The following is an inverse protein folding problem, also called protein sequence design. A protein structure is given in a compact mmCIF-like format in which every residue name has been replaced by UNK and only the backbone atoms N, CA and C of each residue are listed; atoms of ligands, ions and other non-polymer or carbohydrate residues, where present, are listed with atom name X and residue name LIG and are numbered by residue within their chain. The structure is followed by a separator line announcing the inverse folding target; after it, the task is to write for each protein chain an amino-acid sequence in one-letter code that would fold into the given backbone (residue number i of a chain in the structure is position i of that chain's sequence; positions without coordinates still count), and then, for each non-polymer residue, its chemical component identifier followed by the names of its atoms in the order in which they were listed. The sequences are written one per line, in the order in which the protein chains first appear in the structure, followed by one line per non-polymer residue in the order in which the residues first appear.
data_IF_541163823275
#
_entry.id   IF_541163823275
#
_cell.length_a   1.000
_cell.length_b   1.000
_cell.length_c   1.000
_cell.angle_alpha   90.00
_cell.angle_beta   90.00
_cell.angle_gamma   90.00
#
_symmetry.space_group_name_H-M   'P 1'
#
loop_
_entity.id
_entity.type
_entity.pdbx_description
1 polymer ?
#
# COMPACT_ATOMS: atom_id res chain seq x y z
N UNK A 1 6.16 11.56 -24.28
CA UNK A 1 5.34 10.98 -23.45
C UNK A 1 5.19 9.75 -22.88
N UNK A 2 4.82 9.64 -21.86
CA UNK A 2 5.02 7.99 -21.43
C UNK A 2 4.38 7.68 -20.22
N UNK A 3 4.20 6.55 -20.02
CA UNK A 3 2.98 6.15 -19.48
C UNK A 3 3.82 5.35 -18.21
N UNK A 4 3.33 5.50 -16.73
CA UNK A 4 3.24 4.38 -15.75
C UNK A 4 3.93 3.04 -16.06
N UNK A 5 4.32 2.51 -14.90
CA UNK A 5 4.21 1.06 -15.09
C UNK A 5 2.62 0.38 -14.34
N UNK A 6 2.12 1.29 -13.61
CA UNK A 6 1.24 0.56 -12.94
C UNK A 6 -0.09 1.35 -14.44
N UNK A 7 0.37 2.00 -15.48
CA UNK A 7 -0.79 2.65 -16.35
C UNK A 7 -1.56 3.33 -15.88
N UNK A 8 -1.50 4.38 -14.59
CA UNK A 8 -2.58 5.44 -14.02
C UNK A 8 -1.69 6.64 -14.20
N UNK A 9 -0.59 6.83 -14.24
CA UNK A 9 0.38 8.00 -14.45
C UNK A 9 0.95 8.29 -16.22
N UNK A 10 0.68 9.52 -15.96
CA UNK A 10 1.22 9.71 -17.71
C UNK A 10 2.00 11.43 -17.30
N UNK A 11 3.27 11.13 -18.18
CA UNK A 11 4.59 11.89 -18.29
C UNK A 11 4.62 12.25 -19.34
N UNK A 12 4.75 13.56 -19.85
CA UNK A 12 5.06 14.34 -20.90
C UNK A 12 6.02 16.04 -20.28
N UNK A 13 6.59 15.72 -22.02
CA UNK A 13 7.50 17.43 -22.12
C UNK A 13 6.91 18.24 -22.84
N UNK A 14 6.66 19.21 -22.58
CA UNK A 14 5.71 20.18 -23.82
C UNK A 14 7.17 20.88 -24.56
N UNK A 15 6.86 22.02 -25.81
CA UNK A 15 7.66 22.36 -26.04
C UNK A 15 8.68 23.27 -25.78
N UNK A 16 8.51 23.75 -24.32
CA UNK A 16 9.50 24.75 -23.51
C UNK A 16 10.19 24.00 -22.73
N UNK A 17 10.40 22.68 -23.05
CA UNK A 17 11.08 21.62 -21.94
C UNK A 17 10.44 21.27 -20.63
N UNK A 18 9.43 21.83 -20.49
CA UNK A 18 8.29 21.82 -19.39
C UNK A 18 8.03 20.39 -19.01
N UNK A 19 8.27 19.84 -17.96
CA UNK A 19 7.92 17.98 -17.60
C UNK A 19 6.70 18.30 -16.68
N UNK A 20 5.69 17.58 -17.07
CA UNK A 20 4.52 17.66 -16.42
C UNK A 20 3.90 15.96 -16.08
N UNK A 21 3.63 16.07 -14.89
CA UNK A 21 2.73 14.77 -14.63
C UNK A 21 1.48 15.28 -14.43
N UNK A 22 0.76 13.55 -15.33
CA UNK A 22 -0.57 13.83 -14.97
C UNK A 22 -1.38 12.23 -14.24
N UNK A 23 -1.88 12.68 -13.42
CA UNK A 23 -2.66 11.45 -12.80
C UNK A 23 -4.62 11.69 -12.38
N UNK A 24 -4.60 11.03 -13.42
CA UNK A 24 -6.26 11.13 -13.56
C UNK A 24 -6.43 12.88 -14.59
N UNK A 25 -7.12 13.24 -13.08
CA UNK A 25 -7.41 14.58 -13.72
C UNK A 25 -6.55 15.93 -12.98
N UNK A 26 -5.35 15.32 -12.32
CA UNK A 26 -4.74 16.53 -11.97
C UNK A 26 -3.21 16.27 -12.44
N UNK A 27 -2.94 17.81 -12.86
CA UNK A 27 -1.82 18.01 -13.52
C UNK A 27 -0.99 18.82 -12.64
N UNK A 28 0.01 18.08 -13.08
CA UNK A 28 1.59 19.26 -12.19
C UNK A 28 2.58 19.16 -12.53
N UNK A 29 3.33 20.20 -12.58
CA UNK A 29 4.91 20.78 -13.94
C UNK A 29 5.95 20.11 -12.50
N UNK A 30 6.40 19.39 -13.10
CA UNK A 30 7.41 18.59 -12.15
C UNK A 30 9.04 19.80 -12.46
N UNK A 31 9.51 20.14 -13.32
CA UNK A 31 10.43 20.65 -13.89
C UNK A 31 9.99 21.50 -14.71
N UNK A 32 11.07 22.47 -14.88
CA UNK A 32 11.35 23.51 -16.08
C UNK A 32 12.36 22.82 -16.54
N UNK A 33 12.78 23.57 -17.81
CA UNK A 33 14.34 23.33 -18.66
C UNK A 33 14.93 21.42 -18.22
N UNK A 34 13.87 21.04 -18.29
CA UNK A 34 14.13 19.12 -18.43
C UNK A 34 14.53 18.66 -20.05
N UNK A 35 15.73 18.21 -19.97
CA UNK A 35 16.70 17.63 -21.23
C UNK A 35 16.31 16.39 -21.20
N UNK A 36 16.12 15.01 -20.09
CA UNK A 36 15.72 14.16 -20.50
C UNK A 36 14.87 14.11 -19.16
N UNK A 37 14.20 12.82 -19.30
CA UNK A 37 13.34 11.85 -18.93
C UNK A 37 12.92 10.59 -19.16
N UNK A 38 12.55 10.08 -17.93
CA UNK A 38 12.34 8.44 -18.12
C UNK A 38 11.86 7.75 -16.80
N UNK A 39 10.92 7.05 -16.92
CA UNK A 39 10.61 5.94 -15.66
C UNK A 39 11.64 4.74 -15.24
N UNK A 40 11.68 4.85 -14.30
CA UNK A 40 12.47 3.47 -13.91
C UNK A 40 11.49 2.39 -14.28
N UNK A 41 11.87 1.00 -15.29
CA UNK A 41 11.57 0.20 -14.90
C UNK A 41 11.01 -0.65 -14.20
N UNK A 42 9.40 -1.07 -14.24
CA UNK A 42 8.99 -2.06 -13.27
C UNK A 42 8.53 -1.05 -11.99
N UNK A 43 8.86 -0.04 -11.66
CA UNK A 43 8.52 1.16 -11.08
C UNK A 43 7.67 2.30 -11.32
N UNK A 44 7.10 3.07 -10.04
CA UNK A 44 6.41 4.27 -10.76
C UNK A 44 7.19 5.27 -10.26
N UNK A 45 9.00 5.13 -10.29
CA UNK A 45 9.84 5.95 -9.93
C UNK A 45 9.96 7.26 -11.51
N UNK A 46 10.27 8.41 -11.18
CA UNK A 46 10.75 9.25 -12.29
C UNK A 46 11.89 9.70 -12.37
N UNK A 47 13.24 9.43 -13.30
CA UNK A 47 14.22 10.23 -13.44
C UNK A 47 14.49 11.52 -14.26
N UNK A 48 14.33 12.49 -13.74
CA UNK A 48 14.51 13.52 -15.20
C UNK A 48 15.83 14.27 -15.12
N UNK A 49 16.52 15.39 -15.93
CA UNK A 49 17.68 15.63 -16.14
C UNK A 49 16.98 17.52 -16.10
N UNK A 50 17.77 18.46 -15.62
CA UNK A 50 17.85 19.73 -16.12
C UNK A 50 19.36 20.60 -15.50
N UNK A 51 20.27 20.38 -16.38
CA UNK A 51 21.48 20.60 -16.44
C UNK A 51 22.75 20.29 -16.16
N UNK A 52 22.92 19.84 -15.43
CA UNK A 52 23.83 18.71 -14.32
C UNK A 52 23.23 18.38 -13.33
N UNK A 53 21.78 18.46 -13.48
CA UNK A 53 21.25 17.81 -11.84
C UNK A 53 20.22 16.49 -12.21
N UNK A 54 20.46 15.61 -11.84
CA UNK A 54 19.14 14.75 -11.75
C UNK A 54 17.98 14.91 -10.68
N UNK A 55 16.97 14.85 -11.37
CA UNK A 55 15.76 15.15 -10.34
C UNK A 55 15.25 13.47 -10.23
N UNK A 56 15.18 13.05 -8.79
CA UNK A 56 14.42 11.45 -8.48
C UNK A 56 13.25 11.73 -7.55
N UNK A 57 12.44 11.51 -8.31
CA UNK A 57 11.19 11.18 -7.51
C UNK A 57 10.94 10.28 -7.32
N UNK A 58 11.21 9.32 -5.87
CA UNK A 58 10.85 7.74 -5.68
C UNK A 58 9.25 7.56 -5.02
N UNK A 59 8.90 9.12 -5.23
CA UNK A 59 7.31 8.86 -5.12
C UNK A 59 6.53 9.65 -5.93
N UNK A 60 5.69 8.92 -7.03
CA UNK A 60 5.37 10.25 -8.39
C UNK A 60 3.92 11.25 -7.82
N UNK A 61 3.65 10.43 -6.34
CA UNK A 61 2.26 11.39 -6.14
C UNK A 61 2.85 11.72 -4.91
N UNK A 62 4.18 12.54 -4.60
CA UNK A 62 4.56 13.83 -3.75
C UNK A 62 5.28 14.35 -4.51
N UNK A 63 5.16 15.02 -5.18
CA UNK A 63 6.52 15.76 -6.68
C UNK A 63 7.18 16.79 -5.71
N UNK A 64 6.75 17.06 -4.58
CA UNK A 64 7.47 18.15 -4.31
C UNK A 64 8.73 17.20 -3.23
N UNK A 65 8.68 16.45 -2.96
CA UNK A 65 9.70 15.39 -2.67
C UNK A 65 10.63 14.61 -3.72
N UNK A 66 11.85 15.70 -4.23
CA UNK A 66 12.65 15.61 -5.15
C UNK A 66 14.01 15.16 -4.22
N UNK A 67 15.05 13.79 -4.83
CA UNK A 67 16.05 13.57 -4.53
C UNK A 67 16.81 14.19 -5.37
N UNK A 68 17.93 14.93 -5.04
CA UNK A 68 18.77 15.84 -6.17
C UNK A 68 20.44 15.11 -6.28
N UNK A 69 20.60 14.92 -7.35
CA UNK A 69 22.15 14.38 -7.81
C UNK A 69 22.52 15.14 -8.74
N UNK A 70 23.50 15.54 -8.37
CA UNK A 70 24.67 15.95 -9.46
C UNK A 70 25.29 15.13 -10.61
N UNK A 71 25.40 15.60 -11.51
CA UNK A 71 26.74 14.65 -12.78
C UNK A 71 27.27 15.49 -13.55
N UNK A 72 27.79 15.21 -14.27
CA UNK A 72 28.93 15.94 -14.88
C UNK A 72 29.21 15.62 -16.57
N UNK A 73 27.87 14.85 -17.18
CA UNK A 73 27.25 14.86 -18.32
C UNK A 73 25.78 15.35 -18.58
N UNK A 74 25.44 14.25 -19.79
CA UNK A 74 23.95 13.73 -20.61
C UNK A 74 23.59 12.68 -19.74
N UNK A 75 22.19 12.64 -19.56
CA UNK A 75 21.75 11.18 -18.94
C UNK A 75 20.49 10.34 -20.32
N UNK A 76 21.55 8.98 -20.91
CA UNK A 76 21.07 8.69 -21.67
C UNK A 76 19.64 7.46 -21.61
N UNK A 77 19.94 7.01 -20.24
CA UNK A 77 19.37 5.95 -20.00
C UNK A 77 18.88 5.32 -18.75
N UNK A 78 17.90 5.10 -17.74
CA UNK A 78 17.78 4.11 -17.18
C UNK A 78 17.84 2.54 -17.13
N UNK A 79 18.67 2.24 -16.58
CA UNK A 79 18.70 0.99 -16.23
C UNK A 79 18.30 0.07 -15.01
N UNK A 80 17.25 -1.04 -14.66
CA UNK A 80 17.30 -1.63 -13.53
C UNK A 80 17.20 -3.41 -13.83
N UNK A 81 17.64 -3.77 -12.54
CA UNK A 81 18.18 -5.28 -12.54
C UNK A 81 17.34 -5.70 -11.14
N UNK A 82 17.89 -7.02 -10.86
CA UNK A 82 17.31 -7.42 -9.69
C UNK A 82 17.80 -6.85 -8.49
N UNK A 83 18.65 -6.60 -8.42
CA UNK A 83 19.88 -6.04 -7.33
C UNK A 83 20.61 -4.42 -7.14
N UNK A 84 19.88 -3.65 -8.54
CA UNK A 84 20.77 -2.22 -8.52
C UNK A 84 19.51 -1.32 -9.82
N UNK A 85 19.27 -0.17 -9.63
CA UNK A 85 19.14 0.83 -9.92
C UNK A 85 20.30 2.37 -10.98
N UNK A 86 20.29 2.02 -11.82
CA UNK A 86 21.33 3.04 -12.41
C UNK A 86 21.34 3.67 -13.57
N UNK A 87 21.71 4.96 -13.23
CA UNK A 87 21.06 6.05 -14.42
C UNK A 87 22.76 6.46 -15.02
N UNK A 88 22.84 6.01 -16.51
CA UNK A 88 23.79 6.19 -17.16
C UNK A 88 24.18 7.31 -17.62
N UNK A 89 24.86 8.13 -17.91
CA UNK A 89 25.21 8.89 -17.91
C UNK A 89 26.54 9.61 -18.75
N UNK A 90 26.47 9.81 -20.28
CA UNK A 90 27.72 10.53 -20.78
C UNK A 90 28.29 11.05 -20.38
N UNK A 91 29.38 11.36 -20.11
CA UNK A 91 30.47 12.51 -19.92
C UNK A 91 31.52 12.42 -21.06
N UNK A 92 32.39 13.74 -20.84
CA UNK A 92 33.01 14.09 -22.09
C UNK A 92 33.73 12.67 -22.54
N UNK A 93 34.63 11.71 -21.71
CA UNK A 93 35.47 10.83 -22.27
C UNK A 93 35.05 9.47 -21.96
N UNK A 94 33.64 8.99 -21.48
CA UNK A 94 33.18 7.97 -20.62
C UNK A 94 31.79 8.21 -20.71
N UNK A 95 30.98 7.00 -20.45
CA UNK A 95 29.80 6.08 -19.82
C UNK A 95 29.95 6.23 -18.31
N UNK A 96 29.43 6.68 -17.21
CA UNK A 96 29.19 6.69 -16.02
C UNK A 96 28.22 5.90 -15.16
N UNK A 97 27.60 5.28 -14.34
CA UNK A 97 26.40 4.77 -13.93
C UNK A 97 26.22 5.20 -12.48
N UNK A 98 25.51 6.28 -12.50
CA UNK A 98 25.28 6.83 -11.28
C UNK A 98 23.93 5.71 -10.50
N UNK A 99 24.31 5.30 -9.32
CA UNK A 99 23.50 4.35 -8.44
C UNK A 99 21.90 5.33 -7.62
N UNK A 100 21.26 4.79 -8.12
CA UNK A 100 20.20 5.25 -7.17
C UNK A 100 19.82 4.92 -5.78
N UNK A 101 19.18 5.41 -4.72
CA UNK A 101 19.02 4.85 -3.19
C UNK A 101 18.55 3.27 -3.52
N UNK A 102 18.70 2.46 -2.96
CA UNK A 102 18.44 1.37 -3.29
C UNK A 102 16.63 0.88 -2.56
N UNK A 103 17.06 1.65 -1.26
CA UNK A 103 16.02 1.40 -0.02
C UNK A 103 14.35 1.94 -0.56
N UNK A 104 14.96 2.88 -1.36
CA UNK A 104 13.94 3.87 -2.18
C UNK A 104 13.08 3.57 -2.65
N UNK A 105 14.28 3.04 -3.53
CA UNK A 105 13.58 1.99 -5.00
C UNK A 105 12.88 1.29 -4.77
N UNK A 106 13.56 0.49 -3.80
CA UNK A 106 12.65 -1.17 -3.52
C UNK A 106 10.87 -0.69 -2.27
N UNK A 107 10.99 0.52 -1.96
CA UNK A 107 9.80 0.84 -1.19
C UNK A 107 9.13 1.39 -2.27
N UNK A 108 9.31 2.08 -3.41
CA UNK A 108 8.67 2.27 -4.40
C UNK A 108 7.64 0.94 -5.11
N UNK A 109 7.96 -0.09 -5.11
CA UNK A 109 8.06 -1.19 -5.84
C UNK A 109 7.11 -2.08 -5.02
N UNK A 110 6.82 -1.67 -3.75
CA UNK A 110 6.02 -2.49 -3.31
C UNK A 110 4.29 -2.65 -3.20
N UNK A 111 4.36 -1.68 -3.95
CA UNK A 111 2.97 -1.39 -4.34
C UNK A 111 1.95 -2.88 -5.09
N UNK A 112 3.07 -3.74 -5.43
CA UNK A 112 2.78 -4.90 -5.77
C UNK A 112 2.26 -5.73 -5.39
N UNK A 113 1.45 -5.49 -4.03
CA UNK A 113 1.28 -6.60 -2.92
C UNK A 113 2.08 -7.51 -2.60
N UNK A 114 3.11 -8.02 -2.98
CA UNK A 114 4.25 -8.70 -2.46
C UNK A 114 4.54 -8.52 -1.17
N UNK A 115 3.79 -9.20 -0.15
CA UNK A 115 3.85 -9.45 1.01
C UNK A 115 4.98 -9.64 1.63
N UNK A 116 5.65 -10.53 0.77
CA UNK A 116 6.93 -10.65 1.49
C UNK A 116 8.43 -10.45 1.47
N UNK A 117 8.12 -9.36 0.18
CA UNK A 117 8.77 -8.13 0.04
C UNK A 117 8.99 -6.99 0.87
N UNK A 118 7.50 -6.76 1.39
CA UNK A 118 7.01 -5.63 2.41
C UNK A 118 7.60 -6.03 3.92
N UNK A 119 7.87 -7.41 3.96
CA UNK A 119 8.31 -7.88 5.16
C UNK A 119 9.81 -8.16 5.39
N UNK A 120 10.41 -8.29 4.32
CA UNK A 120 12.24 -8.09 4.10
C UNK A 120 12.72 -6.44 4.18
N UNK A 121 11.47 -5.37 3.63
CA UNK A 121 11.61 -3.97 3.75
C UNK A 121 11.54 -3.49 5.24
N UNK A 122 10.25 -4.03 5.72
CA UNK A 122 10.15 -3.17 7.25
C UNK A 122 11.60 -3.90 8.19
N UNK A 123 11.92 -5.36 7.60
CA UNK A 123 13.13 -5.56 8.75
C UNK A 123 14.02 -4.84 8.44
N UNK A 124 14.13 -4.38 7.40
CA UNK A 124 15.90 -3.67 6.96
C UNK A 124 15.41 -1.85 7.32
N UNK A 125 13.90 -1.91 7.60
CA UNK A 125 13.62 -0.02 8.11
C UNK A 125 13.41 0.35 9.32
N UNK A 126 13.11 -1.32 10.56
CA UNK A 126 13.08 -0.89 11.66
C UNK A 126 14.10 -0.80 12.62
N UNK A 127 14.92 -0.45 11.99
CA UNK A 127 15.94 0.87 12.32
C UNK A 127 16.62 1.99 11.85
N UNK A 128 15.61 2.55 11.12
CA UNK A 128 15.72 3.99 10.30
C UNK A 128 14.64 4.52 10.20
N UNK A 129 13.24 4.41 10.66
CA UNK A 129 12.46 4.81 10.34
C UNK A 129 12.42 6.82 10.73
N UNK A 130 13.73 7.40 11.18
CA UNK A 130 13.43 8.13 12.36
C UNK A 130 13.44 9.48 11.61
N UNK A 131 13.55 9.97 9.95
CA UNK A 131 13.48 10.76 9.23
C UNK A 131 13.25 10.79 7.48
N UNK A 132 13.47 9.82 7.62
CA UNK A 132 12.76 10.09 6.11
C UNK A 132 11.53 10.03 5.46
N UNK A 133 11.57 10.62 4.78
CA UNK A 133 10.01 10.87 4.16
C UNK A 133 9.55 10.17 3.72
N UNK A 134 10.37 9.88 2.56
CA UNK A 134 9.78 8.61 1.70
C UNK A 134 10.00 7.08 1.93
N UNK A 135 10.38 7.04 3.24
CA UNK A 135 10.38 5.42 3.82
C UNK A 135 9.25 5.51 4.64
N UNK A 136 8.99 6.70 5.35
CA UNK A 136 7.56 6.78 6.28
C UNK A 136 6.47 6.57 5.47
N UNK A 137 5.85 7.41 3.93
CA UNK A 137 5.45 7.60 3.21
C UNK A 137 4.86 5.57 2.52
N UNK A 138 6.41 4.77 2.20
CA UNK A 138 6.12 3.58 1.73
C UNK A 138 5.54 2.62 2.77
N UNK A 139 5.89 2.71 4.19
CA UNK A 139 5.62 1.83 5.36
C UNK A 139 3.62 2.37 5.34
N UNK A 140 3.67 3.40 5.28
CA UNK A 140 2.40 3.71 5.83
C UNK A 140 1.49 3.33 4.52
N UNK A 141 2.10 3.43 3.30
CA UNK A 141 1.64 3.25 1.91
C UNK A 141 1.03 1.59 2.25
N UNK A 142 2.16 0.79 2.80
CA UNK A 142 2.41 -0.82 2.53
C UNK A 142 1.31 -0.99 3.85
N UNK A 143 1.40 -0.15 5.10
CA UNK A 143 0.69 -0.59 6.22
C UNK A 143 -1.17 -0.63 5.55
N UNK A 144 -1.77 0.20 4.75
CA UNK A 144 -2.85 0.34 4.05
C UNK A 144 -3.35 -1.05 3.17
N UNK A 145 -1.88 -0.98 1.99
CA UNK A 145 -2.32 -2.05 1.40
C UNK A 145 -2.26 -3.85 2.22
N UNK A 146 -1.54 -3.72 3.75
CA UNK A 146 -1.68 -5.21 4.26
C UNK A 146 -3.16 -4.93 4.79
N UNK A 147 -3.22 -4.25 5.55
CA UNK A 147 -4.77 -4.02 6.29
C UNK A 147 -5.74 -4.38 5.19
N UNK A 148 -5.48 -3.93 4.05
CA UNK A 148 -7.05 -4.43 2.58
C UNK A 148 -6.64 -5.52 2.46
N UNK A 149 -6.09 -6.13 2.56
CA UNK A 149 -5.62 -7.84 2.13
C UNK A 149 -6.08 -8.65 3.47
N UNK A 150 -5.92 -7.58 4.48
CA UNK A 150 -6.01 -8.62 5.92
C UNK A 150 -5.01 -8.92 6.52
N UNK A 151 -3.76 -8.88 5.76
CA UNK A 151 -2.81 -9.54 6.42
C UNK A 151 -2.39 -8.38 8.08
N UNK A 152 -3.14 -8.95 9.27
CA UNK A 152 -3.47 -8.19 10.10
C UNK A 152 -1.54 -7.46 11.10
N UNK A 153 -1.02 -9.03 10.88
CA UNK A 153 0.66 -8.93 10.86
C UNK A 153 1.27 -7.87 10.90
N UNK A 154 1.51 -7.87 9.59
CA UNK A 154 2.01 -6.80 8.70
C UNK A 154 1.48 -5.10 9.08
N UNK A 155 0.28 -5.26 9.10
CA UNK A 155 -0.66 -4.44 9.46
C UNK A 155 -0.05 -3.55 10.62
N UNK A 156 -0.62 -4.17 11.74
CA UNK A 156 0.12 -4.34 12.69
C UNK A 156 1.60 -3.53 13.27
N UNK A 157 2.76 -4.43 12.70
CA UNK A 157 3.75 -4.12 12.57
C UNK A 157 4.58 -2.45 12.29
N UNK A 158 3.61 -2.07 10.86
CA UNK A 158 3.78 -1.03 10.17
C UNK A 158 3.44 -0.02 11.19
N UNK A 159 2.12 0.03 11.61
CA UNK A 159 1.60 1.12 12.16
C UNK A 159 2.48 1.15 13.79
N UNK A 160 2.86 0.09 14.21
CA UNK A 160 3.82 0.41 15.35
C UNK A 160 5.32 1.33 15.36
N UNK A 161 5.98 0.99 13.54
CA UNK A 161 7.01 1.24 13.09
C UNK A 161 6.65 3.15 12.58
N UNK A 162 5.27 3.39 12.73
CA UNK A 162 5.13 4.82 12.35
C UNK A 162 4.51 5.40 13.41
N UNK A 163 4.63 4.59 14.52
CA UNK A 163 4.57 5.48 15.75
C UNK A 163 3.03 5.82 16.14
N UNK A 164 1.95 4.94 15.03
CA UNK A 164 0.58 4.86 15.19
C UNK A 164 0.42 4.28 16.18
N UNK A 165 0.47 4.19 17.34
CA UNK A 165 -0.08 3.25 18.73
C UNK A 165 -1.99 2.83 18.38
N UNK A 166 -2.30 3.78 18.22
CA UNK A 166 -3.92 3.64 18.20
C UNK A 166 -4.01 2.70 17.29
N UNK A 167 -3.72 3.26 15.97
CA UNK A 167 -4.42 2.19 14.41
C UNK A 167 -3.56 0.96 14.96
N UNK A 168 -2.01 0.62 15.28
CA UNK A 168 -1.24 -0.81 15.97
C UNK A 168 -2.24 -0.94 16.88
N UNK A 169 -2.49 -0.91 18.20
CA UNK A 169 -3.87 -1.43 19.39
C UNK A 169 -5.09 -1.85 18.83
N UNK A 170 -5.52 -1.34 17.72
CA UNK A 170 -6.89 -1.54 17.34
C UNK A 170 -6.24 -3.20 15.98
N UNK A 171 -5.62 -2.92 14.94
CA UNK A 171 -5.07 -4.09 14.77
C UNK A 171 -4.72 -5.32 15.35
N UNK A 172 -4.32 -5.06 16.49
CA UNK A 172 -3.54 -6.47 17.52
C UNK A 172 -4.77 -6.51 18.21
N UNK A 173 -5.91 -5.90 18.82
CA UNK A 173 -7.02 -6.59 19.20
C UNK A 173 -8.05 -7.13 18.34
N UNK A 174 -8.33 -6.77 16.71
CA UNK A 174 -8.61 -7.62 15.72
C UNK A 174 -7.55 -9.00 15.54
N UNK A 175 -6.59 -9.09 15.90
CA UNK A 175 -6.07 -10.07 15.65
C UNK A 175 -5.68 -11.51 16.70
N UNK A 176 -5.90 -10.66 17.98
CA UNK A 176 -6.54 -11.53 19.02
C UNK A 176 -7.42 -12.59 18.94
N UNK A 177 -9.01 -11.30 18.17
CA UNK A 177 -9.95 -11.65 18.34
C UNK A 177 -10.73 -12.70 17.32
N UNK A 178 -9.24 -12.81 16.47
CA UNK A 178 -9.29 -13.65 15.59
C UNK A 178 -8.79 -14.89 15.31
N UNK A 179 -8.20 -15.17 16.74
CA UNK A 179 -7.63 -16.28 17.05
C UNK A 179 -7.93 -16.82 18.15
N UNK A 180 -9.38 -16.22 18.50
CA UNK A 180 -9.96 -16.97 19.51
C UNK A 180 -11.36 -17.21 18.62
N UNK A 181 -12.14 -16.83 18.40
CA UNK A 181 -13.30 -16.49 17.44
C UNK A 181 -13.04 -17.32 15.57
N UNK A 182 -11.80 -17.05 15.58
CA UNK A 182 -11.76 -17.30 13.94
C UNK A 182 -11.96 -16.18 12.92
N UNK A 183 -11.25 -15.89 11.88
CA UNK A 183 -11.03 -15.05 11.13
C UNK A 183 -12.32 -14.33 10.37
N UNK A 184 -13.50 -15.80 10.01
CA UNK A 184 -14.47 -15.69 9.87
C UNK A 184 -15.32 -15.04 10.41
N UNK A 185 -15.42 -14.95 11.74
CA UNK A 185 -16.43 -14.46 12.84
C UNK A 185 -17.05 -13.36 12.17
N UNK A 186 -18.39 -13.01 12.40
CA UNK A 186 -19.01 -11.77 12.18
C UNK A 186 -18.24 -10.43 13.09
N UNK A 187 -18.05 -10.73 14.36
CA UNK A 187 -17.40 -10.04 15.27
C UNK A 187 -15.75 -9.62 14.64
N UNK A 188 -15.33 -10.39 13.62
CA UNK A 188 -14.02 -10.42 13.53
C UNK A 188 -14.02 -9.46 12.55
N UNK A 189 -14.54 -9.70 11.37
CA UNK A 189 -15.41 -8.94 9.81
C UNK A 189 -15.81 -7.74 10.08
N UNK A 190 -16.72 -7.23 11.50
CA UNK A 190 -17.66 -6.03 12.27
C UNK A 190 -16.06 -5.20 11.81
N UNK A 191 -15.49 -5.77 12.90
CA UNK A 191 -14.63 -4.66 13.66
C UNK A 191 -13.28 -4.32 12.59
N UNK A 192 -12.73 -5.47 11.49
CA UNK A 192 -11.70 -5.21 10.80
C UNK A 192 -12.47 -4.25 9.86
N UNK A 193 -13.92 -3.98 9.59
CA UNK A 193 -14.43 -3.27 8.43
C UNK A 193 -14.63 -1.71 9.33
N UNK A 194 -14.83 -1.61 10.81
CA UNK A 194 -14.58 -0.35 11.21
C UNK A 194 -13.20 -0.02 11.06
N UNK A 195 -11.72 -0.89 11.09
CA UNK A 195 -10.57 -0.61 11.49
C UNK A 195 -10.16 0.16 9.75
N UNK A 196 -10.69 -0.34 8.75
CA UNK A 196 -10.42 0.39 7.20
C UNK A 196 -11.77 1.32 7.30
N UNK A 197 -11.99 1.53 8.16
CA UNK A 197 -13.24 3.46 7.96
C UNK A 197 -14.61 3.26 6.82
N UNK A 198 -14.74 1.32 7.17
CA UNK A 198 -15.91 0.63 5.85
C UNK A 198 -16.95 0.63 6.87
N UNK A 199 -17.52 1.81 7.18
CA UNK A 199 -18.86 1.86 8.40
C UNK A 199 -20.05 0.96 7.59
N UNK A 200 -20.67 1.52 6.72
CA UNK A 200 -21.66 1.05 6.08
C UNK A 200 -21.67 -0.66 5.74
N UNK A 201 -20.67 -1.33 6.00
CA UNK A 201 -20.10 -2.56 5.40
C UNK A 201 -20.17 -3.32 7.47
N UNK A 202 -19.71 -2.50 8.00
CA UNK A 202 -19.74 -3.12 9.23
C UNK A 202 -20.44 -2.88 9.84
N UNK A 203 -21.71 -2.42 9.58
CA UNK A 203 -23.50 -1.75 9.88
C UNK A 203 -23.93 -3.40 9.39
N UNK A 204 -23.75 -3.71 8.12
CA UNK A 204 -24.77 -4.43 7.54
C UNK A 204 -24.47 -5.67 8.05
N UNK A 205 -23.50 -6.11 8.62
CA UNK A 205 -22.99 -7.29 8.61
C UNK A 205 -23.21 -7.66 10.44
N UNK A 206 -23.30 -6.50 10.99
CA UNK A 206 -23.70 -6.46 12.25
C UNK A 206 -25.35 -6.73 12.17
N UNK A 207 -26.21 -5.78 10.89
CA UNK A 207 -27.77 -6.10 11.58
C UNK A 207 -27.69 -7.51 10.88
N UNK A 208 -26.63 -8.16 10.14
CA UNK A 208 -27.34 -9.34 9.48
C UNK A 208 -27.12 -10.42 10.94
N UNK A 209 -26.23 -10.00 11.71
CA UNK A 209 -26.14 -10.92 13.03
C UNK A 209 -27.00 -10.75 13.53
N UNK A 210 -27.77 -9.64 14.20
CA UNK A 210 -28.74 -9.48 14.75
C UNK A 210 -30.26 -10.26 14.22
N UNK A 211 -30.15 -10.20 12.83
CA UNK A 211 -31.44 -10.87 12.17
C UNK A 211 -31.54 -12.34 12.52
N UNK A 212 -30.18 -12.98 12.48
CA UNK A 212 -29.95 -14.47 12.54
C UNK A 212 -30.10 -14.51 14.20
N UNK A 213 -29.75 -14.00 14.77
CA UNK A 213 -30.17 -14.47 16.20
C UNK A 213 -31.62 -13.93 16.94
N UNK A 214 -32.42 -13.34 15.79
CA UNK A 214 -33.43 -12.80 16.20
C UNK A 214 -34.74 -14.07 15.55
N UNK A 215 -33.87 -14.32 14.49
CA UNK A 215 -35.07 -15.34 13.45
C UNK A 215 -34.36 -16.58 14.33
N UNK A 216 -33.46 -17.20 14.78
CA UNK A 216 -33.75 -18.35 15.84
C UNK A 216 -34.05 -18.33 16.92
N UNK A 217 -34.59 -17.23 17.24
CA UNK A 217 -34.99 -16.99 18.79
C UNK A 217 -36.68 -17.37 18.05
N UNK A 218 -36.93 -17.10 17.55
CA UNK A 218 -38.37 -17.12 16.78
C UNK A 218 -38.97 -18.23 15.63
N UNK A 219 -37.81 -19.39 16.30
CA UNK A 219 -37.80 -20.29 15.49
C UNK A 219 -38.85 -21.21 16.07
N UNK A 220 -39.99 -21.68 16.25
CA UNK A 220 -40.16 -22.49 17.27
C UNK A 220 -39.86 -24.00 17.35
N UNK A 221 -39.19 -24.23 18.94
CA UNK A 221 -38.96 -25.30 19.10
C UNK A 221 -40.09 -26.16 18.78
N UNK A 222 -39.38 -27.91 17.96
CA UNK A 222 -40.57 -28.47 17.83
C UNK A 222 -41.20 -28.94 18.82
N UNK A 223 -42.61 -28.69 19.50
CA UNK A 223 -43.15 -29.30 20.49
C UNK A 223 -43.30 -30.39 20.52
N UNK A 224 -42.80 -31.20 21.21
CA UNK A 224 -43.19 -32.49 21.10
C UNK A 224 -44.41 -32.98 21.67
N UNK A 225 -45.20 -32.97 20.73
CA UNK A 225 -46.52 -33.65 20.62
C UNK A 225 -46.23 -34.99 21.31
N UNK A 226 -45.93 -35.23 22.05
CA UNK A 226 -46.32 -36.81 23.03
C UNK A 226 -48.27 -36.75 23.09
N UNK A 227 -48.69 -37.33 21.84
CA UNK A 227 -49.92 -37.60 22.54
C UNK A 227 -49.93 -38.13 23.89
N UNK A 228 -51.20 -37.72 24.40
CA UNK A 228 -51.82 -38.34 25.70
C UNK A 228 -52.49 -39.36 24.83
N UNK A 229 -52.23 -40.10 24.81
CA UNK A 229 -53.44 -41.25 24.45
C UNK A 229 -53.30 -42.43 25.77
N UNK A 230 -54.45 -41.58 26.38
CA UNK A 230 -55.00 -42.48 27.33
C UNK A 230 -55.86 -44.00 27.11
N UNK A 231 -54.94 -45.00 27.39
CA UNK A 231 -55.37 -45.98 26.93
C UNK A 231 -55.70 -47.12 28.08
N UNK A 232 -56.74 -47.60 28.36
CA UNK A 232 -56.99 -48.85 29.41
C UNK A 232 -57.47 -48.58 31.21
N UNK A 233 -58.87 -48.51 31.25
CA UNK A 233 -59.77 -49.35 32.35
C UNK A 233 -58.55 -50.76 32.97
N UNK A 234 -58.70 -51.02 33.92
CA UNK A 234 -58.88 -52.08 34.52
C UNK A 234 -58.73 -52.08 36.33
N UNK A 235 -59.81 -52.23 36.81
CA UNK A 235 -60.27 -52.64 38.35
C UNK A 235 -60.09 -51.21 38.99
#
# INVERSE_FOLDING_TARGET
MSLSYNATKLLFRDKRLRLTLLDGTQQKTLLDFCTYVQWVPSSDIIVAQSGNILYVWYNASVPDQVTLVTIKGEAETVLRDADRTEVIVQEANARVAYELDRDQVDGSTIESGDLAKTAAFLDQCRAAVDSDFNKIYNVEKIAQVALDQGNLSIAWRCFAALGDFGKAQAAFKVMELAEIDGTQSSKVKTRLAQLRHQFKKAENIFLEKVNISKAYNHSPSPVNHRRMDCWINFF
#
